data_IF_983960264675
#
_entry.id   IF_983960264675
#
_cell.length_a   1.000
_cell.length_b   1.000
_cell.length_c   1.000
_cell.angle_alpha   90.00
_cell.angle_beta   90.00
_cell.angle_gamma   90.00
#
_symmetry.space_group_name_H-M   'P 1'
#
loop_
_entity.id
_entity.type
_entity.pdbx_description
1 polymer ?
#
# COMPACT_ATOMS: atom_id res chain seq x y z
N UNK A 1 -20.06 -15.88 7.06
CA UNK A 1 -18.77 -15.25 8.01
C UNK A 1 -17.60 -15.63 7.26
N UNK A 2 -16.98 -14.76 6.59
CA UNK A 2 -15.76 -15.15 5.33
C UNK A 2 -14.92 -14.85 6.56
N UNK A 3 -13.89 -16.17 6.78
CA UNK A 3 -13.29 -16.06 7.86
C UNK A 3 -11.83 -15.90 7.77
N UNK A 4 -11.60 -14.96 6.40
CA UNK A 4 -10.61 -14.67 5.95
C UNK A 4 -9.62 -13.04 6.41
N UNK A 5 -8.53 -13.57 6.17
CA UNK A 5 -8.11 -12.34 6.84
C UNK A 5 -8.32 -10.62 6.60
N UNK A 6 -7.86 -9.53 7.40
CA UNK A 6 -8.31 -8.33 6.73
C UNK A 6 -6.85 -7.73 5.50
N UNK A 7 -7.07 -7.10 4.46
CA UNK A 7 -5.79 -7.09 3.56
C UNK A 7 -5.94 -5.34 3.89
N UNK A 8 -4.93 -4.99 4.48
CA UNK A 8 -4.43 -3.24 4.77
C UNK A 8 -3.30 -3.02 3.87
N UNK A 9 -4.03 -2.24 2.60
CA UNK A 9 -3.09 -1.22 2.43
C UNK A 9 -2.11 -0.26 2.85
N UNK A 10 -0.52 -0.36 2.79
CA UNK A 10 0.18 0.48 3.44
C UNK A 10 0.98 0.76 3.02
N UNK A 11 1.63 2.22 2.81
CA UNK A 11 2.69 3.03 1.96
C UNK A 11 3.36 3.88 2.90
N UNK A 12 3.15 3.46 4.25
CA UNK A 12 4.19 4.46 5.18
C UNK A 12 3.52 5.76 5.36
N UNK A 13 2.46 6.39 5.13
CA UNK A 13 1.64 7.50 5.12
C UNK A 13 1.30 7.45 6.60
N UNK A 14 0.87 8.61 7.16
CA UNK A 14 0.28 8.93 8.80
C UNK A 14 -1.30 8.25 8.43
N UNK A 15 -1.38 8.26 6.72
CA UNK A 15 -3.26 7.80 7.13
C UNK A 15 -3.30 6.30 6.83
N UNK A 16 -2.03 5.58 6.49
CA UNK A 16 -2.09 4.15 6.39
C UNK A 16 -1.71 3.45 7.82
N UNK A 17 -0.68 4.07 8.81
CA UNK A 17 -0.85 4.54 9.62
C UNK A 17 -1.66 4.15 10.88
N UNK A 18 -2.58 4.96 11.27
CA UNK A 18 -4.00 5.39 11.22
C UNK A 18 -4.80 4.04 11.14
N UNK A 19 -4.51 3.92 9.19
CA UNK A 19 -5.93 2.56 8.67
C UNK A 19 -5.33 1.73 9.81
N UNK A 20 -4.23 0.96 10.18
CA UNK A 20 -3.64 -0.07 10.43
C UNK A 20 -4.37 0.02 12.36
N UNK A 21 -4.36 1.31 12.63
CA UNK A 21 -4.82 1.05 14.48
C UNK A 21 -6.19 1.10 14.50
N UNK A 22 -7.02 2.02 13.36
CA UNK A 22 -8.39 1.76 13.38
C UNK A 22 -8.56 0.10 13.04
N UNK A 23 -8.02 -0.36 12.26
CA UNK A 23 -8.17 -1.69 11.95
C UNK A 23 -8.22 -2.81 13.22
N UNK A 24 -7.33 -2.42 13.70
CA UNK A 24 -6.68 -3.06 15.36
C UNK A 24 -8.15 -2.68 16.45
N UNK A 25 -8.60 -1.51 16.46
CA UNK A 25 -9.14 -1.48 16.83
C UNK A 25 -11.04 -1.89 16.79
N UNK A 26 -11.23 -1.81 15.30
CA UNK A 26 -12.13 -2.87 14.94
C UNK A 26 -12.35 -4.25 14.65
N UNK A 27 -10.96 -5.25 14.57
CA UNK A 27 -11.01 -6.15 13.91
C UNK A 27 -10.36 -6.91 14.86
N UNK A 28 -9.30 -6.54 15.79
CA UNK A 28 -8.94 -7.76 16.93
C UNK A 28 -9.72 -8.52 17.31
N UNK A 29 -8.98 -9.56 17.90
CA UNK A 29 -8.09 -10.50 17.40
C UNK A 29 -8.34 -10.95 15.98
N UNK A 30 -7.71 -10.57 14.84
CA UNK A 30 -7.92 -11.00 13.63
C UNK A 30 -6.75 -11.51 13.08
N UNK A 31 -6.36 -12.36 11.55
CA UNK A 31 -5.68 -12.13 11.34
C UNK A 31 -5.60 -11.18 10.01
N UNK A 32 -4.40 -10.40 9.72
CA UNK A 32 -4.39 -9.46 9.23
C UNK A 32 -3.21 -9.65 7.54
N UNK A 33 -3.01 -8.90 6.55
CA UNK A 33 -1.95 -8.93 5.55
C UNK A 33 -2.12 -7.62 4.97
N UNK A 34 -0.87 -7.34 5.90
CA UNK A 34 -0.29 -5.69 5.59
C UNK A 34 0.53 -5.88 4.14
N UNK A 35 -0.11 -5.20 3.00
CA UNK A 35 0.05 -5.30 1.18
C UNK A 35 0.89 -3.31 1.05
N UNK A 36 2.23 -3.94 0.88
CA UNK A 36 2.74 -2.49 0.28
C UNK A 36 3.29 -3.15 -0.94
N UNK A 37 2.57 -2.27 -2.01
CA UNK A 37 2.26 -2.58 -3.30
C UNK A 37 3.99 -1.80 -4.11
N UNK A 38 4.43 -2.70 -5.01
CA UNK A 38 5.34 -1.58 -5.42
C UNK A 38 5.29 -1.89 -7.27
N UNK A 39 6.08 -0.98 -8.13
CA UNK A 39 6.26 -0.94 -9.29
C UNK A 39 7.49 -1.77 -9.56
N UNK A 40 7.64 -2.50 -9.98
CA UNK A 40 8.84 -3.19 -10.85
C UNK A 40 9.14 -2.65 -12.11
N UNK A 41 10.60 -2.68 -12.06
CA UNK A 41 11.48 -2.56 -13.10
C UNK A 41 11.25 -0.55 -13.55
N UNK A 42 10.92 0.14 -12.84
CA UNK A 42 10.60 1.68 -12.62
C UNK A 42 11.70 2.04 -12.29
N UNK A 43 13.10 1.72 -11.21
CA UNK A 43 14.20 1.98 -10.78
C UNK A 43 15.14 1.50 -12.06
N UNK A 44 15.03 0.13 -12.15
CA UNK A 44 15.83 0.00 -13.32
C UNK A 44 15.64 0.77 -14.57
N UNK A 45 14.50 0.89 -14.86
CA UNK A 45 14.26 1.60 -16.61
C UNK A 45 14.65 3.02 -16.16
N UNK A 46 14.75 3.70 -15.40
CA UNK A 46 14.96 4.97 -14.77
C UNK A 46 16.56 5.59 -15.27
N UNK A 47 17.38 4.44 -14.65
CA UNK A 47 18.80 4.35 -14.48
C UNK A 47 18.96 3.69 -16.24
N UNK A 48 18.46 2.82 -16.97
CA UNK A 48 18.58 2.69 -17.93
C UNK A 48 18.33 3.59 -19.26
N UNK A 49 17.61 4.07 -18.76
CA UNK A 49 16.97 5.33 -19.82
C UNK A 49 18.05 5.94 -20.48
N UNK A 50 19.10 6.65 -19.95
CA UNK A 50 19.77 7.45 -21.14
C UNK A 50 20.38 6.66 -21.97
N UNK A 51 20.92 4.78 -21.58
CA UNK A 51 21.58 3.92 -22.47
C UNK A 51 20.42 3.56 -23.26
N UNK A 52 19.45 3.52 -23.22
CA UNK A 52 18.56 3.25 -24.34
C UNK A 52 17.92 4.27 -25.43
N UNK A 53 17.94 6.06 -24.65
CA UNK A 53 17.83 6.70 -25.68
C UNK A 53 19.72 7.07 -26.69
N UNK A 54 20.43 6.83 -25.85
CA UNK A 54 21.89 6.58 -26.85
C UNK A 54 22.27 5.96 -27.68
N UNK A 55 21.39 4.47 -27.88
CA UNK A 55 21.24 3.35 -28.73
C UNK A 55 22.61 2.62 -28.35
N UNK A 56 23.31 3.20 -27.78
CA UNK A 56 25.06 2.18 -27.28
C UNK A 56 24.33 1.13 -26.66
N UNK A 57 25.44 0.01 -26.68
CA UNK A 57 25.05 -0.90 -26.30
C UNK A 57 25.30 -0.42 -24.22
N UNK A 58 24.75 -1.30 -23.37
CA UNK A 58 24.85 -1.16 -22.23
C UNK A 58 26.04 -1.58 -21.56
N UNK A 59 26.79 -0.76 -20.60
CA UNK A 59 27.60 -1.52 -20.00
C UNK A 59 27.77 -2.19 -19.12
N UNK A 60 29.18 -2.90 -18.27
CA UNK A 60 28.30 -3.80 -17.21
C UNK A 60 27.95 -2.80 -16.10
N UNK A 61 28.64 -1.93 -15.81
CA UNK A 61 28.47 -1.19 -14.30
C UNK A 61 26.93 -0.53 -14.62
N UNK A 62 26.80 -0.03 -15.83
CA UNK A 62 25.12 0.31 -15.92
C UNK A 62 24.43 -0.75 -15.15
N UNK A 63 24.36 -1.92 -16.11
CA UNK A 63 23.38 -2.64 -15.74
C UNK A 63 23.49 -3.02 -14.11
N UNK A 64 24.53 -3.11 -13.73
CA UNK A 64 25.04 -3.21 -12.13
C UNK A 64 24.43 -2.15 -11.68
N UNK A 65 24.51 -0.91 -12.00
CA UNK A 65 24.00 0.18 -11.28
C UNK A 65 22.01 -0.08 -11.24
N UNK A 66 21.66 -0.13 -12.43
CA UNK A 66 20.08 -0.59 -12.53
C UNK A 66 19.56 -1.53 -11.56
N UNK A 67 20.38 -3.10 -11.69
CA UNK A 67 20.02 -4.14 -11.07
C UNK A 67 19.96 -3.45 -9.34
N UNK A 68 21.20 -3.05 -9.05
CA UNK A 68 20.96 -2.37 -7.19
C UNK A 68 19.61 -1.43 -6.91
N UNK A 69 20.19 -0.32 -8.00
CA UNK A 69 18.81 0.32 -7.62
C UNK A 69 17.36 -0.49 -7.41
N UNK A 70 17.16 -1.52 -8.65
CA UNK A 70 15.66 -2.08 -8.26
C UNK A 70 15.90 -2.92 -7.19
N UNK A 71 16.75 -3.38 -6.84
CA UNK A 71 17.11 -4.27 -5.72
C UNK A 71 16.53 -3.43 -4.03
N UNK A 72 17.22 -1.83 -3.84
CA UNK A 72 17.04 -1.28 -3.38
C UNK A 72 15.58 -0.74 -2.87
N UNK A 73 14.77 -0.92 -4.20
CA UNK A 73 13.14 -0.29 -4.19
C UNK A 73 12.53 -1.58 -3.33
N UNK A 74 13.01 -2.83 -3.50
CA UNK A 74 12.69 -4.29 -3.26
C UNK A 74 12.53 -4.23 -1.53
N UNK A 75 13.99 -4.18 -1.21
CA UNK A 75 14.55 -3.92 0.19
C UNK A 75 13.54 -3.06 0.87
N UNK A 76 13.60 -1.68 0.80
CA UNK A 76 12.93 -0.78 1.17
C UNK A 76 11.20 -1.46 1.32
N UNK A 77 11.00 -2.00 0.35
CA UNK A 77 9.34 -2.04 0.10
C UNK A 77 9.24 -3.48 1.20
N UNK A 78 10.25 -4.33 1.18
CA UNK A 78 9.90 -5.19 2.62
C UNK A 78 10.19 -4.46 3.65
N UNK A 79 11.38 -3.65 4.18
CA UNK A 79 10.95 -3.35 5.56
C UNK A 79 9.88 -2.39 5.61
N UNK A 80 9.17 -1.43 4.78
CA UNK A 80 8.08 -0.76 5.11
C UNK A 80 6.84 -1.85 5.52
N UNK A 81 6.51 -2.77 4.97
CA UNK A 81 5.27 -4.05 4.92
C UNK A 81 5.91 -4.67 6.24
N UNK A 82 7.27 -4.86 6.65
CA UNK A 82 7.58 -5.29 8.58
C UNK A 82 6.91 -4.46 9.40
N UNK A 83 7.29 -3.08 9.29
CA UNK A 83 7.14 -2.15 9.94
C UNK A 83 5.56 -2.00 9.97
N UNK A 84 4.72 -1.91 8.67
CA UNK A 84 3.35 -1.68 9.01
C UNK A 84 2.44 -3.34 10.17
N UNK A 85 3.18 -4.12 9.57
CA UNK A 85 3.10 -5.76 10.33
C UNK A 85 3.20 -5.41 11.85
N UNK A 86 3.89 -4.73 12.19
CA UNK A 86 5.12 -4.60 13.63
C UNK A 86 3.52 -3.89 13.71
N UNK A 87 3.45 -2.69 13.27
CA UNK A 87 1.99 -1.80 14.23
C UNK A 87 0.85 -2.49 14.27
N UNK A 88 0.49 -3.49 12.94
CA UNK A 88 -0.60 -4.16 13.14
C UNK A 88 -0.98 -5.28 14.33
N UNK A 89 0.28 -5.57 14.84
CA UNK A 89 0.79 -6.42 15.71
C UNK A 89 0.58 -5.93 17.26
N UNK A 90 0.98 -4.50 17.36
CA UNK A 90 0.88 -3.77 18.56
C UNK A 90 -0.30 -3.40 18.72
N UNK A 91 -1.06 -3.68 17.67
CA UNK A 91 -2.88 -3.32 17.96
C UNK A 91 -4.00 -4.38 18.09
N UNK A 92 -3.08 -5.53 18.07
CA UNK A 92 -3.68 -6.64 18.62
C UNK A 92 -4.37 -7.68 17.19
N UNK A 93 -3.39 -7.51 15.94
CA UNK A 93 -4.26 -8.01 15.02
C UNK A 93 -2.86 -9.18 15.14
N UNK A 94 -3.31 -10.33 14.29
CA UNK A 94 -2.21 -11.70 13.80
C UNK A 94 -1.77 -10.86 12.55
N UNK A 95 -0.92 -10.54 11.99
CA UNK A 95 -0.63 -9.79 11.36
C UNK A 95 0.91 -9.95 10.40
N UNK A 96 0.53 -10.90 9.17
CA UNK A 96 2.03 -10.86 8.48
C UNK A 96 2.03 -9.30 7.10
N UNK A 97 3.00 -9.32 6.71
CA UNK A 97 3.81 -8.21 5.78
C UNK A 97 3.51 -9.09 4.38
N UNK A 98 3.43 -8.17 3.20
CA UNK A 98 3.24 -9.07 1.66
C UNK A 98 3.90 -7.03 1.00
N UNK A 99 4.67 -8.26 0.16
CA UNK A 99 5.50 -7.15 -0.85
C UNK A 99 5.04 -7.84 -2.15
N UNK A 100 3.78 -7.06 -3.14
CA UNK A 100 3.12 -6.99 -4.02
C UNK A 100 4.04 -6.12 -4.94
N UNK A 101 4.26 -7.02 -6.49
CA UNK A 101 4.16 -6.17 -7.42
C UNK A 101 2.62 -5.48 -8.28
N UNK A 102 2.98 -4.44 -8.63
CA UNK A 102 1.97 -3.66 -9.09
C UNK A 102 1.92 -3.58 -10.51
N UNK A 103 1.23 -4.24 -11.09
CA UNK A 103 0.94 -4.23 -12.62
C UNK A 103 0.01 -3.17 -13.44
N UNK A 104 -0.67 -3.02 -12.44
CA UNK A 104 -1.84 -1.91 -13.03
C UNK A 104 -2.14 -0.35 -12.52
N UNK A 105 -2.50 -1.01 -11.05
CA UNK A 105 -2.69 -0.02 -9.81
C UNK A 105 -2.59 -0.37 -8.41
N UNK A 106 -2.19 0.40 -7.70
CA UNK A 106 -2.06 -0.11 -6.16
C UNK A 106 -3.54 -0.52 -5.83
N UNK A 107 -4.62 0.02 -5.94
CA UNK A 107 -5.48 -0.50 -5.77
C UNK A 107 -6.15 -1.84 -6.18
N UNK A 108 -6.17 -2.10 -7.74
CA UNK A 108 -6.18 -3.19 -8.43
C UNK A 108 -5.12 -4.23 -7.83
N UNK A 109 -4.43 -4.03 -7.30
CA UNK A 109 -3.13 -5.15 -6.30
C UNK A 109 -3.76 -5.65 -5.37
N UNK A 110 -4.24 -4.54 -4.66
CA UNK A 110 -4.84 -4.65 -3.41
C UNK A 110 -6.04 -5.47 -3.41
N UNK A 111 -6.84 -5.41 -4.16
CA UNK A 111 -8.18 -6.10 -4.80
C UNK A 111 -8.25 -7.69 -5.27
N UNK A 112 -6.97 -7.58 -5.80
CA UNK A 112 -6.45 -9.07 -6.21
C UNK A 112 -6.19 -9.94 -5.23
N UNK A 113 -5.09 -9.50 -4.56
CA UNK A 113 -4.55 -9.87 -2.89
C UNK A 113 -6.13 -10.27 -1.83
N UNK A 114 -7.07 -9.70 -2.05
CA UNK A 114 -7.94 -9.56 -1.16
C UNK A 114 -8.81 -11.02 -1.52
N UNK A 115 -9.05 -11.11 -3.22
CA UNK A 115 -9.87 -12.09 -3.59
C UNK A 115 -8.71 -13.43 -3.60
N UNK A 116 -7.70 -13.53 -4.03
CA UNK A 116 -6.61 -14.63 -3.67
C UNK A 116 -6.80 -15.41 -2.28
N UNK A 117 -6.57 -13.95 -1.52
CA UNK A 117 -6.63 -14.64 0.22
C UNK A 117 -7.83 -14.81 0.97
N UNK A 118 -8.86 -14.56 0.26
CA UNK A 118 -10.79 -14.99 0.34
C UNK A 118 -10.84 -13.93 1.74
N UNK A 119 -10.39 -12.79 1.55
CA UNK A 119 -10.46 -11.04 2.79
C UNK A 119 -11.78 -11.15 2.95
N UNK A 120 -11.91 -10.83 3.88
CA UNK A 120 -12.93 -10.96 4.84
C UNK A 120 -13.38 -8.72 4.71
N UNK A 121 -12.40 -8.04 4.50
CA UNK A 121 -12.37 -6.66 4.46
C UNK A 121 -11.02 -6.29 3.75
N UNK A 122 -10.86 -5.13 3.01
CA UNK A 122 -10.04 -4.65 2.82
C UNK A 122 -9.82 -2.98 3.36
N UNK A 123 -8.77 -2.66 4.09
CA UNK A 123 -8.34 -1.52 4.36
C UNK A 123 -7.40 -0.64 3.84
N UNK A 124 -7.78 1.23 4.09
CA UNK A 124 -7.01 1.81 2.98
C UNK A 124 -7.28 3.05 3.49
N UNK A 125 -6.05 3.31 4.16
CA UNK A 125 -6.21 5.07 4.24
C UNK A 125 -6.99 6.35 3.26
N UNK A 126 -7.48 7.35 3.96
CA UNK A 126 -7.67 8.34 3.08
C UNK A 126 -6.85 9.34 3.30
N UNK A 127 -5.90 9.80 2.33
CA UNK A 127 -5.32 11.24 2.38
C UNK A 127 -6.09 12.17 1.81
N UNK A 128 -6.09 13.02 2.39
CA UNK A 128 -6.35 14.61 2.29
C UNK A 128 -5.06 15.32 1.86
N UNK A 129 -5.55 15.60 0.09
CA UNK A 129 -4.51 16.49 -0.95
C UNK A 129 -4.93 17.84 -0.62
N UNK A 130 -4.39 18.72 -0.05
CA UNK A 130 -5.12 20.32 0.02
C UNK A 130 -5.96 20.48 1.15
N UNK A 131 -5.67 21.68 1.59
CA UNK A 131 -6.56 22.55 2.79
C UNK A 131 -7.62 23.08 2.01
N UNK A 132 -8.33 22.90 0.87
CA UNK A 132 -9.43 23.08 0.48
C UNK A 132 -10.47 22.28 0.17
N UNK A 133 -10.50 20.72 0.24
CA UNK A 133 -11.20 19.73 -0.14
C UNK A 133 -11.57 19.01 1.02
N UNK A 134 -12.55 19.07 1.34
CA UNK A 134 -13.54 18.17 2.77
C UNK A 134 -13.46 16.60 2.10
N UNK A 135 -13.84 16.60 0.84
CA UNK A 135 -14.44 15.23 -0.09
C UNK A 135 -13.85 14.62 -0.63
N UNK A 136 -12.46 14.94 -0.55
CA UNK A 136 -11.37 14.15 -1.50
C UNK A 136 -10.45 12.79 -0.70
N UNK A 137 -11.33 11.86 -1.19
CA UNK A 137 -10.61 10.71 -1.09
C UNK A 137 -8.99 10.39 -1.82
N UNK A 138 -8.23 9.79 -1.76
CA UNK A 138 -7.26 9.41 -2.61
C UNK A 138 -7.59 8.61 -3.81
N UNK A 139 -6.88 8.62 -4.75
CA UNK A 139 -7.02 7.90 -6.11
C UNK A 139 -7.18 6.24 -5.70
N UNK A 140 -6.18 5.73 -4.63
CA UNK A 140 -6.01 3.99 -4.51
C UNK A 140 -7.50 3.83 -3.84
N UNK A 141 -8.02 4.65 -2.62
CA UNK A 141 -9.32 4.62 -1.87
C UNK A 141 -10.57 4.72 -2.50
N UNK A 142 -10.82 5.96 -3.62
CA UNK A 142 -11.66 5.61 -4.90
C UNK A 142 -11.68 4.66 -5.28
N UNK A 143 -10.68 4.01 -6.74
CA UNK A 143 -10.77 2.84 -6.80
C UNK A 143 -11.02 1.73 -6.30
N UNK A 144 -10.30 1.64 -4.27
CA UNK A 144 -11.18 0.69 -3.98
C UNK A 144 -11.97 0.24 -3.63
N UNK A 145 -12.60 1.59 -3.63
CA UNK A 145 -14.38 1.98 -3.29
C UNK A 145 -15.27 1.33 -4.46
N UNK A 146 -15.25 1.83 -5.61
CA UNK A 146 -15.83 1.76 -7.13
C UNK A 146 -15.55 0.50 -7.83
N UNK A 147 -14.42 -1.07 -6.86
CA UNK A 147 -14.45 -1.92 -7.79
C UNK A 147 -14.09 -3.38 -6.72
N UNK A 148 -14.61 -2.62 -5.45
CA UNK A 148 -14.29 -3.83 -4.26
C UNK A 148 -15.65 -4.67 -4.37
N UNK A 149 -15.15 -6.00 -4.34
CA UNK A 149 -16.71 -7.23 -4.43
C UNK A 149 -16.80 -7.38 -2.68
N UNK A 150 -16.14 -7.01 -1.61
CA UNK A 150 -15.58 -7.12 -0.34
C UNK A 150 -15.97 -5.92 0.22
N UNK A 151 -16.24 -6.40 1.57
CA UNK A 151 -16.37 -4.70 2.56
C UNK A 151 -14.97 -4.14 2.40
N UNK A 152 -15.21 -3.33 2.53
CA UNK A 152 -14.14 -2.05 2.37
C UNK A 152 -14.26 -0.91 3.74
N UNK A 153 -13.21 -0.85 4.70
CA UNK A 153 -12.86 0.21 5.78
C UNK A 153 -11.85 1.08 5.29
N UNK A 154 -12.52 2.54 4.52
CA UNK A 154 -11.76 3.78 4.99
C UNK A 154 -11.38 4.30 5.91
N UNK A 155 -10.24 4.74 6.52
CA UNK A 155 -10.19 5.74 7.63
C UNK A 155 -9.47 7.00 6.96
N UNK A 156 -10.24 7.67 7.50
CA UNK A 156 -10.38 9.38 6.77
C UNK A 156 -9.50 9.63 8.32
N UNK A 157 -8.85 11.44 8.24
CA UNK A 157 -8.03 12.35 8.85
C UNK A 157 -9.48 12.70 10.12
N UNK A 158 -9.50 13.18 11.19
CA UNK A 158 -10.80 13.27 11.97
C UNK A 158 -10.40 14.55 11.26
N UNK A 159 -11.63 15.50 10.96
CA UNK A 159 -11.72 16.69 11.17
C UNK A 159 -11.07 17.48 12.12
N UNK A 160 -9.63 18.04 11.71
CA UNK A 160 -9.12 18.66 12.82
C UNK A 160 -9.33 20.49 12.24
N UNK A 161 -10.73 20.75 12.87
CA UNK A 161 -11.03 22.03 12.15
C UNK A 161 -12.88 22.53 11.67
N UNK A 162 -13.32 22.24 12.44
CA UNK A 162 -14.67 22.53 13.19
C UNK A 162 -14.65 22.81 14.59
N UNK A 163 -15.26 24.32 14.83
CA UNK A 163 -15.39 24.62 15.90
C UNK A 163 -16.80 23.66 16.78
N UNK A 164 -16.83 23.03 17.30
CA UNK A 164 -17.96 22.65 18.04
C UNK A 164 -18.75 23.85 18.44
N UNK A 165 -19.88 23.82 17.83
CA UNK A 165 -21.10 25.24 18.25
C UNK A 165 -21.54 24.40 19.40
#
# INVERSE_FOLDING_TARGET
MTSGPAVIGFDGTAAAERAVREAGDLLAPRRALVVVAIEQGVAFGEVMAPVFVSGLPATELEIRTAVRAEQAVIEQAINLAQKGAALAQEVGLEAESLVVSDDVSVARTLLRVADEQDASVVVVGAHRRGALSRLLLGSTAKEVLKRARRPVLVVRDPDTGAPRD
#
